data_IF_140269276943
#
_entry.id   IF_140269276943
#
_cell.length_a   1.000
_cell.length_b   1.000
_cell.length_c   1.000
_cell.angle_alpha   90.00
_cell.angle_beta   90.00
_cell.angle_gamma   90.00
#
_symmetry.space_group_name_H-M   'P 1'
#
loop_
_entity.id
_entity.type
_entity.pdbx_description
1 polymer ?
#
# COMPACT_ATOMS: atom_id res chain seq x y z
N UNK A 1 21.88 -19.06 3.55
CA UNK A 1 21.28 -18.10 3.22
C UNK A 1 20.21 -17.51 3.66
N UNK A 2 20.14 -15.96 4.29
CA UNK A 2 19.46 -15.45 5.36
C UNK A 2 18.30 -15.04 4.71
N UNK A 3 17.58 -15.49 5.41
CA UNK A 3 16.25 -15.61 5.14
C UNK A 3 15.12 -14.61 5.99
N UNK A 4 14.04 -13.79 5.36
CA UNK A 4 13.50 -13.18 6.57
C UNK A 4 12.00 -14.04 6.27
N UNK A 5 11.69 -15.06 7.35
CA UNK A 5 10.74 -15.31 7.21
C UNK A 5 9.16 -13.68 7.14
N UNK A 6 8.13 -13.77 6.95
CA UNK A 6 6.73 -13.34 7.35
C UNK A 6 5.85 -14.34 7.52
N UNK A 7 5.32 -13.74 8.75
CA UNK A 7 4.07 -15.18 9.19
C UNK A 7 3.17 -13.98 9.80
N UNK A 8 1.73 -14.66 9.45
CA UNK A 8 0.62 -14.49 10.86
C UNK A 8 0.73 -14.60 11.89
N UNK A 9 1.48 -16.15 12.27
CA UNK A 9 1.27 -17.01 13.06
C UNK A 9 2.72 -17.40 13.60
N UNK A 10 2.52 -17.98 14.79
CA UNK A 10 4.36 -18.33 15.34
C UNK A 10 3.94 -19.32 16.28
N UNK A 11 4.03 -20.25 16.72
CA UNK A 11 4.26 -20.77 18.05
C UNK A 11 5.48 -20.87 19.11
N UNK A 12 5.63 -20.56 20.11
CA UNK A 12 4.54 -20.21 21.10
C UNK A 12 3.99 -18.61 21.44
N UNK A 13 4.28 -17.42 20.12
CA UNK A 13 4.18 -16.54 20.19
C UNK A 13 2.89 -16.14 19.78
N UNK A 14 1.92 -16.66 18.98
CA UNK A 14 0.56 -15.80 18.17
C UNK A 14 0.06 -17.17 17.66
N UNK A 15 -0.78 -17.29 18.11
CA UNK A 15 -1.87 -18.68 18.08
C UNK A 15 -1.08 -19.91 18.67
N UNK A 16 -2.18 -20.83 18.45
CA UNK A 16 -1.40 -22.54 18.41
C UNK A 16 -1.95 -23.26 16.94
N UNK A 17 -1.30 -24.18 16.55
CA UNK A 17 -1.80 -24.62 15.67
C UNK A 17 -0.92 -25.39 14.69
N UNK A 18 -1.63 -26.06 13.95
CA UNK A 18 -0.33 -27.03 12.99
C UNK A 18 0.15 -25.74 12.01
N UNK A 19 -0.61 -24.75 11.61
CA UNK A 19 0.60 -23.81 10.90
C UNK A 19 1.30 -23.15 11.42
N UNK A 20 1.64 -22.80 12.33
CA UNK A 20 1.72 -21.87 13.51
C UNK A 20 2.91 -22.78 13.93
N UNK A 21 3.14 -24.18 13.83
CA UNK A 21 3.98 -25.30 14.47
C UNK A 21 5.13 -25.19 13.08
N UNK A 22 4.39 -25.41 12.09
CA UNK A 22 4.63 -25.24 10.75
C UNK A 22 6.07 -24.33 10.50
N UNK A 23 5.66 -23.11 10.42
CA UNK A 23 6.22 -22.32 10.29
C UNK A 23 7.46 -22.41 10.83
N UNK A 24 7.15 -22.95 12.20
CA UNK A 24 7.99 -22.21 13.08
C UNK A 24 9.04 -23.76 13.36
N UNK A 25 9.11 -24.84 12.40
CA UNK A 25 9.80 -26.15 12.13
C UNK A 25 10.67 -25.24 10.52
N UNK A 26 10.14 -25.10 9.75
CA UNK A 26 10.80 -24.53 8.70
C UNK A 26 11.80 -23.12 8.61
N UNK A 27 11.67 -22.62 10.26
CA UNK A 27 12.74 -21.43 10.35
C UNK A 27 13.36 -21.76 11.13
N UNK A 28 13.41 -23.02 11.95
CA UNK A 28 14.25 -23.61 12.92
C UNK A 28 15.03 -24.58 11.93
N UNK A 29 14.76 -25.11 10.72
CA UNK A 29 15.72 -25.80 9.38
C UNK A 29 16.34 -24.62 8.79
N UNK A 30 15.93 -23.43 8.31
CA UNK A 30 16.61 -22.73 7.16
C UNK A 30 17.35 -21.47 8.11
N UNK A 31 16.87 -21.35 9.36
CA UNK A 31 17.53 -20.36 10.41
C UNK A 31 17.07 -18.45 9.44
N UNK A 32 17.34 -17.31 10.33
CA UNK A 32 17.20 -16.18 9.50
C UNK A 32 16.17 -15.75 11.07
N UNK A 33 15.57 -14.74 10.19
CA UNK A 33 14.70 -13.86 11.42
C UNK A 33 12.80 -13.79 10.78
N UNK A 34 12.22 -13.56 12.10
CA UNK A 34 10.86 -13.58 11.64
C UNK A 34 10.52 -12.29 11.95
N UNK A 35 9.40 -11.58 10.45
CA UNK A 35 8.79 -10.93 11.18
C UNK A 35 7.29 -11.17 11.40
N UNK A 36 6.72 -10.68 12.74
CA UNK A 36 5.36 -11.54 12.99
C UNK A 36 4.53 -10.74 13.12
N UNK A 37 3.44 -10.72 12.06
CA UNK A 37 2.61 -9.81 11.52
C UNK A 37 1.47 -9.27 13.21
N UNK A 38 1.21 -8.22 13.29
CA UNK A 38 0.33 -8.04 14.61
C UNK A 38 0.90 -8.05 15.81
N UNK A 39 1.89 -8.54 16.23
CA UNK A 39 2.83 -9.04 17.08
C UNK A 39 3.71 -7.87 17.40
N UNK A 40 3.57 -6.75 18.43
CA UNK A 40 4.44 -5.88 18.54
C UNK A 40 6.28 -5.85 19.45
N UNK A 41 6.53 -7.18 19.82
CA UNK A 41 7.22 -7.01 20.66
C UNK A 41 8.14 -7.56 19.68
N UNK A 42 9.60 -7.94 20.55
CA UNK A 42 10.76 -8.58 20.21
C UNK A 42 11.28 -9.38 20.76
N UNK A 43 12.06 -10.42 20.19
CA UNK A 43 12.35 -11.89 20.89
C UNK A 43 12.85 -12.85 20.79
N UNK A 44 13.60 -13.31 20.84
CA UNK A 44 14.09 -14.59 20.95
C UNK A 44 13.38 -15.74 20.80
N UNK A 45 13.20 -16.74 19.73
CA UNK A 45 12.85 -18.22 20.47
C UNK A 45 13.93 -18.75 19.78
N UNK A 46 14.70 -19.87 20.53
CA UNK A 46 15.18 -20.99 20.10
C UNK A 46 16.59 -20.67 19.24
N UNK A 47 16.65 -19.24 19.99
CA UNK A 47 18.26 -18.68 18.61
C UNK A 47 17.44 -18.11 17.31
N UNK A 48 16.11 -17.99 17.46
CA UNK A 48 15.65 -17.45 16.37
C UNK A 48 15.10 -16.05 16.69
N UNK A 49 15.54 -15.05 16.10
CA UNK A 49 14.82 -13.50 16.43
C UNK A 49 13.23 -13.09 15.51
N UNK A 50 12.52 -12.91 16.42
CA UNK A 50 11.29 -12.15 16.01
C UNK A 50 11.13 -11.24 16.23
N UNK A 51 10.75 -10.32 15.47
CA UNK A 51 10.49 -8.74 15.04
C UNK A 51 9.06 -8.67 15.09
N UNK A 52 8.01 -7.58 15.23
CA UNK A 52 6.68 -7.42 15.16
C UNK A 52 6.31 -6.70 14.50
N UNK A 53 5.67 -7.02 13.72
CA UNK A 53 4.69 -6.23 12.45
C UNK A 53 4.71 -4.81 12.73
N UNK A 54 3.75 -4.63 14.45
CA UNK A 54 3.41 -3.37 15.02
C UNK A 54 1.65 -4.05 15.40
N UNK A 55 1.21 -3.38 16.03
CA UNK A 55 -0.37 -3.19 16.33
C UNK A 55 -1.05 -2.93 15.50
N UNK A 56 -2.16 -3.45 15.12
CA UNK A 56 -3.29 -3.16 14.36
C UNK A 56 -3.76 -1.67 14.96
N UNK A 57 -4.32 -0.91 14.03
CA UNK A 57 -5.39 0.02 14.67
C UNK A 57 -6.61 -0.52 14.83
N UNK A 58 -7.48 0.04 16.41
CA UNK A 58 -8.82 -0.10 16.88
C UNK A 58 -9.59 0.57 15.35
N UNK A 59 -9.61 0.19 14.45
CA UNK A 59 -10.58 0.23 13.43
C UNK A 59 -11.51 -0.92 12.91
N UNK A 60 -13.21 -0.83 13.18
CA UNK A 60 -13.34 -2.19 12.82
C UNK A 60 -13.66 -2.41 11.03
N UNK A 61 -13.07 -3.74 10.56
CA UNK A 61 -13.21 -4.04 9.72
C UNK A 61 -14.22 -5.30 9.34
N UNK A 62 -14.57 -5.07 8.10
CA UNK A 62 -15.76 -6.05 7.35
C UNK A 62 -15.31 -7.75 7.95
N UNK A 63 -14.39 -7.89 7.55
CA UNK A 63 -13.92 -9.31 6.88
C UNK A 63 -12.59 -9.12 7.09
N UNK A 64 -11.97 -10.62 6.86
CA UNK A 64 -10.10 -11.01 6.95
C UNK A 64 -9.55 -10.39 5.84
N UNK A 65 -10.21 -10.23 4.66
CA UNK A 65 -9.26 -9.44 3.68
C UNK A 65 -9.13 -7.98 4.03
N UNK A 66 -9.96 -7.27 4.56
CA UNK A 66 -9.55 -5.83 5.13
C UNK A 66 -8.77 -5.89 6.47
N UNK A 67 -8.78 -6.85 7.65
CA UNK A 67 -8.02 -6.66 8.55
C UNK A 67 -6.28 -7.35 7.61
N UNK A 68 -6.23 -8.20 6.75
CA UNK A 68 -4.73 -8.41 6.22
C UNK A 68 -4.42 -7.20 5.45
N UNK A 69 -4.68 -6.49 4.61
CA UNK A 69 -4.49 -5.38 4.23
C UNK A 69 -4.24 -4.26 5.28
N UNK A 70 -4.88 -3.81 6.39
CA UNK A 70 -4.69 -3.58 7.65
C UNK A 70 -3.57 -3.49 8.57
N UNK A 71 -3.01 -4.62 8.60
CA UNK A 71 -1.97 -5.70 9.02
C UNK A 71 -0.68 -5.41 8.06
N UNK A 72 -0.57 -5.60 6.87
CA UNK A 72 -0.08 -4.92 5.29
C UNK A 72 0.41 -3.85 5.65
N UNK A 73 -0.06 -2.88 5.87
CA UNK A 73 0.25 -1.85 5.78
C UNK A 73 0.64 -0.82 6.97
N UNK A 74 0.13 -1.80 8.36
CA UNK A 74 0.88 -1.21 9.58
C UNK A 74 2.50 -1.63 9.57
N UNK A 75 2.30 -2.66 9.06
CA UNK A 75 3.71 -3.73 8.86
C UNK A 75 4.67 -2.84 7.95
N UNK A 76 4.14 -2.41 6.83
CA UNK A 76 4.62 -1.90 6.01
C UNK A 76 5.11 -0.28 6.64
N UNK A 77 4.51 0.29 7.37
CA UNK A 77 5.13 1.76 7.84
C UNK A 77 5.84 1.91 9.31
N UNK A 78 5.73 0.45 9.59
CA UNK A 78 7.00 0.20 10.67
C UNK A 78 7.80 -0.35 10.74
N UNK A 79 8.12 -1.58 10.07
CA UNK A 79 9.35 -2.49 9.52
C UNK A 79 10.43 -1.97 9.49
N UNK A 80 10.88 -0.07 8.47
CA UNK A 80 11.50 0.24 8.10
C UNK A 80 12.84 0.37 9.34
N UNK A 81 11.91 0.75 10.81
CA UNK A 81 12.36 0.84 12.22
C UNK A 81 12.31 -0.05 13.20
N UNK A 82 11.99 -1.47 12.61
CA UNK A 82 12.20 -2.86 13.46
C UNK A 82 13.39 -3.36 13.26
N UNK A 83 13.43 -3.77 11.91
CA UNK A 83 13.74 -4.62 11.12
C UNK A 83 15.48 -4.39 10.20
N UNK A 84 16.43 -4.73 10.80
CA UNK A 84 17.73 -4.00 9.68
C UNK A 84 17.95 -5.27 8.75
N UNK A 85 17.64 -4.48 7.08
CA UNK A 85 17.52 -5.07 6.07
C UNK A 85 18.87 -5.68 5.97
N UNK A 86 19.62 -5.45 6.50
CA UNK A 86 21.50 -6.10 6.23
C UNK A 86 21.40 -7.63 6.25
N UNK A 87 21.66 -7.68 5.07
CA UNK A 87 22.28 -9.65 4.88
C UNK A 87 20.94 -10.40 4.48
N UNK A 88 19.99 -9.33 4.54
CA UNK A 88 18.50 -10.41 3.74
C UNK A 88 18.66 -11.31 2.62
N UNK A 89 18.74 -12.10 1.63
CA UNK A 89 18.85 -12.82 0.48
C UNK A 89 17.89 -13.39 -0.01
N UNK A 90 16.59 -13.25 1.00
CA UNK A 90 15.39 -14.01 0.61
C UNK A 90 14.16 -13.54 1.80
N UNK A 91 13.75 -13.52 0.92
CA UNK A 91 12.00 -13.09 1.82
C UNK A 91 11.03 -14.01 1.52
N UNK A 92 10.76 -14.93 2.67
CA UNK A 92 9.57 -15.48 2.69
C UNK A 92 8.33 -15.57 3.53
N UNK A 93 7.30 -15.53 2.29
CA UNK A 93 6.13 -15.26 2.92
C UNK A 93 5.34 -16.61 3.65
N UNK A 94 4.91 -16.71 4.47
CA UNK A 94 4.01 -18.17 5.14
C UNK A 94 2.22 -17.78 4.83
N UNK A 95 1.98 -18.26 3.99
CA UNK A 95 0.43 -18.28 3.86
C UNK A 95 -0.08 -16.90 3.06
N UNK A 96 -1.37 -16.89 2.34
CA UNK A 96 -1.29 -15.51 2.08
C UNK A 96 -1.52 -14.12 2.69
N UNK A 97 -1.09 -14.42 4.13
CA UNK A 97 -1.38 -13.26 4.72
C UNK A 97 0.36 -12.38 5.06
N UNK A 98 1.06 -13.22 5.13
CA UNK A 98 2.82 -13.64 5.28
C UNK A 98 3.22 -13.28 3.78
N UNK A 99 2.20 -13.49 2.88
CA UNK A 99 3.00 -13.57 1.52
C UNK A 99 2.58 -12.09 0.91
N UNK A 100 1.42 -11.48 1.16
CA UNK A 100 1.48 -10.21 0.92
C UNK A 100 2.55 -9.04 1.35
N UNK A 101 2.61 -9.62 2.67
CA UNK A 101 3.95 -8.62 3.37
C UNK A 101 5.13 -8.66 2.39
N UNK A 102 5.21 -10.13 2.12
CA UNK A 102 6.94 -10.23 1.78
C UNK A 102 7.29 -10.12 0.38
N UNK A 103 5.98 -9.88 -0.44
CA UNK A 103 6.33 -9.70 -1.77
C UNK A 103 6.57 -8.37 -1.45
N UNK A 104 5.70 -7.39 -1.66
CA UNK A 104 6.04 -6.12 -0.96
C UNK A 104 7.70 -5.63 -0.78
N UNK A 105 8.00 -6.63 0.41
CA UNK A 105 9.75 -6.40 1.05
C UNK A 105 10.58 -6.90 0.18
N UNK A 106 10.65 -8.14 -0.76
CA UNK A 106 11.18 -8.87 -0.94
C UNK A 106 11.37 -7.64 -2.97
N UNK A 107 10.67 -6.62 -3.01
CA UNK A 107 10.16 -6.06 -4.20
C UNK A 107 11.31 -4.32 -3.55
N UNK A 108 11.08 -4.13 -1.91
CA UNK A 108 11.90 -2.84 -1.57
C UNK A 108 13.14 -3.40 -1.33
N UNK A 109 13.65 -4.77 -1.29
CA UNK A 109 14.94 -5.11 -0.67
C UNK A 109 15.65 -5.55 -1.99
N UNK A 110 14.55 -6.31 -3.49
CA UNK A 110 15.58 -5.83 -4.63
C UNK A 110 15.53 -7.86 -4.66
N UNK A 111 15.32 -8.49 -3.61
CA UNK A 111 15.90 -9.89 -3.23
C UNK A 111 14.32 -10.75 -3.78
N UNK A 112 14.91 -11.80 -3.86
CA UNK A 112 13.87 -13.11 -4.25
C UNK A 112 12.80 -13.09 -3.37
N UNK A 113 11.20 -13.36 -4.39
CA UNK A 113 10.38 -13.63 -3.13
C UNK A 113 9.91 -15.14 -3.37
N UNK A 114 9.78 -16.00 -2.14
CA UNK A 114 9.40 -17.01 -1.57
C UNK A 114 8.06 -17.10 -1.34
N UNK A 115 6.83 -17.83 -1.75
CA UNK A 115 5.66 -17.94 -1.41
C UNK A 115 5.57 -19.43 -0.44
N UNK A 116 5.57 -19.62 0.50
CA UNK A 116 5.20 -20.95 1.27
C UNK A 116 3.72 -20.66 2.06
N UNK A 117 3.42 -21.94 1.59
CA UNK A 117 1.79 -22.88 1.49
C UNK A 117 1.18 -23.98 2.40
N UNK A 118 1.07 -24.03 3.23
CA UNK A 118 0.63 -24.92 4.06
C UNK A 118 -0.45 -25.77 3.95
N UNK A 119 -1.58 -24.45 3.64
CA UNK A 119 -2.82 -25.00 3.24
C UNK A 119 -3.73 -23.95 2.31
N UNK A 120 -3.91 -24.32 1.82
CA UNK A 120 -5.08 -23.30 0.57
C UNK A 120 -6.29 -23.00 0.77
N UNK A 121 -6.73 -22.08 0.64
CA UNK A 121 -8.42 -21.69 1.01
C UNK A 121 -9.01 -23.23 0.09
N UNK A 122 -9.04 -23.44 -0.87
CA UNK A 122 -9.64 -24.56 -1.26
C UNK A 122 -9.88 -25.86 -0.42
N UNK A 123 -8.15 -25.92 0.18
CA UNK A 123 -8.50 -26.95 0.96
C UNK A 123 -9.19 -26.82 2.74
N UNK A 124 -9.51 -25.79 3.00
CA UNK A 124 -9.79 -24.57 4.34
C UNK A 124 -11.34 -24.93 3.42
N UNK A 125 -12.15 -25.29 2.67
CA UNK A 125 -13.67 -25.66 2.48
C UNK A 125 -14.06 -23.87 2.41
N UNK A 126 -13.18 -23.33 2.56
CA UNK A 126 -13.93 -21.90 2.49
C UNK A 126 -14.81 -21.37 0.82
N UNK A 127 -15.82 -20.78 1.70
CA UNK A 127 -16.80 -20.66 0.43
C UNK A 127 -17.49 -19.00 0.01
N UNK A 128 -17.53 -18.46 -0.83
CA UNK A 128 -18.20 -17.05 -0.99
C UNK A 128 -17.49 -16.19 -1.13
N UNK A 129 -17.90 -14.68 -1.35
CA UNK A 129 -16.53 -13.80 -1.53
C UNK A 129 -15.23 -13.55 -1.18
N UNK A 130 -15.45 -13.68 0.10
CA UNK A 130 -14.11 -13.64 1.04
C UNK A 130 -13.18 -14.44 0.32
N UNK A 131 -13.89 -16.10 0.02
CA UNK A 131 -12.62 -17.36 -0.30
C UNK A 131 -12.30 -17.35 -1.36
N UNK A 132 -13.55 -16.54 -2.58
CA UNK A 132 -12.96 -16.09 -4.00
C UNK A 132 -12.05 -15.30 -4.02
N UNK A 133 -11.73 -14.21 -3.30
CA UNK A 133 -10.83 -13.04 -2.95
C UNK A 133 -9.69 -13.50 -2.10
N UNK A 134 -9.45 -14.00 -1.35
CA UNK A 134 -8.66 -15.25 -0.97
C UNK A 134 -7.54 -16.08 -1.49
N UNK A 135 -8.15 -16.71 -2.53
CA UNK A 135 -8.39 -17.50 -3.86
C UNK A 135 -6.93 -16.53 -4.86
N UNK A 136 -8.09 -15.25 -5.16
CA UNK A 136 -7.22 -14.71 -6.24
C UNK A 136 -5.45 -13.81 -5.12
N UNK A 137 -5.81 -13.61 -4.03
CA UNK A 137 -4.51 -13.23 -3.32
C UNK A 137 -3.50 -14.43 -3.09
N UNK A 138 -4.10 -15.74 -3.03
CA UNK A 138 -3.04 -16.37 -3.64
C UNK A 138 -2.41 -17.17 -4.80
N UNK A 139 -3.25 -17.37 -5.62
CA UNK A 139 -2.89 -17.08 -7.02
C UNK A 139 -1.89 -15.98 -7.52
N UNK A 140 -2.49 -14.65 -6.98
CA UNK A 140 -1.66 -13.62 -7.46
C UNK A 140 -0.17 -13.76 -6.77
N UNK A 141 0.04 -14.30 -5.96
CA UNK A 141 1.51 -14.37 -4.68
C UNK A 141 1.83 -15.33 -5.52
N UNK A 142 1.77 -16.85 -5.99
CA UNK A 142 1.86 -17.83 -6.58
C UNK A 142 2.45 -17.17 -7.71
N UNK A 143 1.83 -16.57 -8.85
CA UNK A 143 2.34 -16.08 -10.01
C UNK A 143 3.11 -15.26 -9.95
N UNK A 144 3.39 -14.49 -8.74
CA UNK A 144 4.57 -13.52 -8.32
C UNK A 144 5.50 -13.49 -8.07
N UNK A 145 5.43 -14.88 -7.16
CA UNK A 145 6.96 -15.21 -6.52
C UNK A 145 8.09 -16.04 -7.66
N UNK A 146 9.25 -16.48 -6.99
CA UNK A 146 10.55 -16.40 -7.70
C UNK A 146 10.62 -17.93 -6.98
N UNK A 147 9.72 -18.60 -6.03
CA UNK A 147 10.21 -19.71 -5.88
C UNK A 147 8.36 -20.09 -5.00
N UNK A 148 7.71 -21.12 -5.41
CA UNK A 148 6.65 -21.80 -4.58
C UNK A 148 7.11 -23.03 -3.56
N UNK A 149 6.66 -22.61 -2.48
CA UNK A 149 7.12 -24.03 -1.55
C UNK A 149 5.79 -24.83 -0.86
N UNK A 150 5.43 -25.26 -1.25
CA UNK A 150 3.78 -26.12 -0.67
C UNK A 150 4.37 -27.47 0.35
N UNK A 151 3.36 -27.84 1.38
CA UNK A 151 3.69 -28.60 2.50
C UNK A 151 3.41 -29.90 1.75
N UNK A 152 2.11 -30.10 0.73
CA UNK A 152 2.04 -31.69 0.15
C UNK A 152 2.77 -31.77 -1.21
N UNK A 153 3.13 -30.83 -1.73
CA UNK A 153 3.85 -31.33 -3.62
C UNK A 153 4.96 -30.59 -3.20
N UNK A 154 5.78 -30.04 -2.50
CA UNK A 154 7.55 -29.76 -2.23
C UNK A 154 7.45 -29.00 -3.36
N UNK A 155 8.67 -28.79 -3.19
CA UNK A 155 9.53 -26.89 -4.07
C UNK A 155 9.16 -26.72 -5.73
N UNK A 156 8.63 -25.86 -6.45
CA UNK A 156 9.05 -25.22 -7.42
C UNK A 156 9.82 -23.84 -7.74
N UNK A 157 10.23 -24.11 -8.06
CA UNK A 157 11.48 -22.68 -8.52
C UNK A 157 10.90 -22.21 -10.08
N UNK A 158 11.14 -20.69 -9.90
CA UNK A 158 10.59 -20.22 -11.06
C UNK A 158 11.81 -19.63 -11.54
N UNK A 159 12.29 -19.66 -12.82
CA UNK A 159 13.89 -18.43 -13.43
C UNK A 159 12.74 -17.41 -14.08
N UNK A 160 13.06 -16.26 -13.19
CA UNK A 160 12.26 -14.99 -13.24
C UNK A 160 14.14 -14.27 -13.75
N UNK A 161 14.58 -13.34 -14.66
CA UNK A 161 15.18 -12.89 -15.14
C UNK A 161 14.99 -11.42 -13.88
N UNK A 162 15.96 -10.95 -13.62
CA UNK A 162 16.07 -9.74 -12.91
C UNK A 162 16.08 -8.39 -13.68
N UNK A 163 15.09 -8.33 -14.43
CA UNK A 163 15.06 -6.48 -14.85
C UNK A 163 15.36 -5.24 -13.58
N UNK A 164 16.55 -5.32 -13.82
CA UNK A 164 17.25 -3.68 -13.08
C UNK A 164 16.52 -3.18 -14.06
N UNK A 165 15.19 -2.34 -13.88
CA UNK A 165 14.98 -1.15 -14.34
C UNK A 165 15.79 0.10 -13.94
N UNK A 166 15.35 1.22 -14.69
CA UNK A 166 16.32 2.61 -14.11
C UNK A 166 15.80 2.90 -12.91
N UNK A 167 16.59 3.78 -11.45
CA UNK A 167 16.59 4.59 -11.06
C UNK A 167 16.72 5.89 -11.29
N UNK A 168 15.21 5.96 -12.07
CA UNK A 168 14.98 7.65 -11.78
C UNK A 168 14.86 8.18 -10.56
N UNK A 169 15.13 9.43 -10.33
CA UNK A 169 15.14 10.30 -9.37
C UNK A 169 14.39 11.13 -9.88
N UNK A 170 13.55 11.39 -8.60
CA UNK A 170 12.15 12.62 -9.27
C UNK A 170 12.07 13.07 -8.04
N UNK A 171 11.58 14.81 -8.60
CA UNK A 171 11.33 15.42 -6.84
C UNK A 171 9.93 15.22 -6.37
N UNK A 172 9.21 15.07 -7.39
CA UNK A 172 8.02 14.33 -6.33
C UNK A 172 7.05 13.74 -7.28
N UNK A 173 6.57 12.41 -6.41
CA UNK A 173 5.80 11.75 -6.99
C UNK A 173 4.12 11.35 -5.78
N UNK A 174 3.54 12.04 -7.40
CA UNK A 174 2.15 12.12 -6.84
C UNK A 174 1.35 11.11 -6.79
N UNK A 175 0.44 10.67 -5.80
CA UNK A 175 -0.28 9.56 -5.55
C UNK A 175 -1.83 9.62 -5.75
N UNK A 176 -2.43 9.33 -6.83
CA UNK A 176 -3.16 9.95 -6.73
C UNK A 176 -4.21 8.68 -7.52
N UNK A 177 -5.96 9.06 -6.79
CA UNK A 177 -7.34 8.11 -7.55
C UNK A 177 -7.37 8.40 -8.43
N UNK A 178 -7.00 9.91 -9.11
CA UNK A 178 -7.78 9.81 -10.80
C UNK A 178 -6.68 10.69 -11.27
N UNK A 179 -6.67 10.26 -12.45
CA UNK A 179 -5.75 11.23 -13.39
C UNK A 179 -6.46 10.70 -14.91
N UNK A 180 -6.32 11.39 -15.76
CA UNK A 180 -6.68 11.39 -17.40
C UNK A 180 -6.40 10.29 -17.60
N UNK A 181 -6.87 9.57 -18.67
CA UNK A 181 -8.54 9.40 -18.82
C UNK A 181 -9.41 9.09 -17.77
N UNK A 182 -9.26 8.50 -16.47
CA UNK A 182 -9.90 8.35 -15.77
C UNK A 182 -10.39 9.34 -14.55
N UNK A 183 -11.43 9.94 -14.64
CA UNK A 183 -11.36 11.64 -14.39
C UNK A 183 -13.34 11.46 -13.81
N UNK A 184 -13.35 11.37 -12.18
CA UNK A 184 -14.62 11.40 -11.30
C UNK A 184 -15.23 12.69 -11.22
N UNK A 185 -14.53 13.43 -10.74
CA UNK A 185 -14.80 14.70 -9.87
C UNK A 185 -13.07 15.74 -10.27
N UNK A 186 -13.39 16.97 -8.79
CA UNK A 186 -13.00 18.19 -9.27
C UNK A 186 -11.03 17.95 -8.58
N UNK A 187 -11.17 16.57 -8.02
CA UNK A 187 -9.69 16.46 -7.75
C UNK A 187 -8.99 16.08 -8.66
N UNK A 188 -9.36 14.78 -9.35
CA UNK A 188 -8.62 15.25 -10.45
C UNK A 188 -7.69 15.70 -11.58
N UNK A 189 -9.07 17.39 -11.88
CA UNK A 189 -9.08 18.61 -12.57
C UNK A 189 -7.26 19.14 -11.78
N UNK A 190 -7.86 19.63 -10.31
CA UNK A 190 -6.23 19.96 -9.75
C UNK A 190 -5.08 18.91 -9.64
N UNK A 191 -4.87 17.51 -9.78
CA UNK A 191 -4.14 17.01 -9.74
C UNK A 191 -3.60 17.01 -10.90
N UNK A 192 -4.00 17.01 -12.33
CA UNK A 192 -3.96 17.31 -13.44
C UNK A 192 -3.09 18.44 -13.62
N UNK A 193 -3.46 19.56 -13.18
CA UNK A 193 -3.37 21.34 -13.67
C UNK A 193 -1.97 21.27 -13.05
N UNK A 194 -1.87 20.45 -11.56
CA UNK A 194 -0.51 21.14 -10.60
C UNK A 194 0.50 20.00 -11.59
N UNK A 195 0.33 18.42 -11.73
CA UNK A 195 1.54 17.34 -12.12
C UNK A 195 2.45 18.34 -13.20
N UNK A 196 1.23 19.03 -14.49
CA UNK A 196 1.22 19.50 -15.31
C UNK A 196 2.15 20.30 -15.07
N UNK A 197 1.93 21.68 -15.00
CA UNK A 197 2.78 22.62 -14.37
C UNK A 197 4.00 22.25 -13.50
N UNK A 198 4.31 21.58 -12.59
CA UNK A 198 5.21 21.15 -11.99
C UNK A 198 6.09 20.22 -12.69
N UNK A 199 5.74 19.63 -13.85
CA UNK A 199 6.75 18.72 -14.94
C UNK A 199 7.36 19.50 -16.30
N UNK A 200 7.07 21.08 -16.50
CA UNK A 200 7.34 21.61 -17.05
C UNK A 200 8.68 22.03 -16.60
N UNK A 201 9.03 22.41 -14.90
CA UNK A 201 9.94 22.85 -14.38
C UNK A 201 11.05 21.49 -13.29
N UNK A 202 10.24 20.01 -13.50
CA UNK A 202 11.05 19.53 -12.35
C UNK A 202 10.26 18.06 -13.15
N UNK A 203 11.56 16.84 -12.59
CA UNK A 203 10.78 15.41 -12.98
C UNK A 203 9.83 15.26 -11.54
N UNK A 204 8.57 14.83 -12.67
CA UNK A 204 7.15 14.12 -11.78
C UNK A 204 6.65 13.11 -12.39
N UNK A 205 6.58 12.41 -10.95
CA UNK A 205 5.92 11.58 -11.51
C UNK A 205 4.20 11.24 -10.91
N UNK A 206 3.29 10.74 -11.45
CA UNK A 206 2.30 10.21 -10.59
C UNK A 206 1.80 8.82 -10.86
N UNK A 207 1.50 8.53 -9.56
CA UNK A 207 1.06 6.54 -9.59
C UNK A 207 -0.67 6.44 -9.08
N UNK A 208 -0.88 6.20 -10.52
CA UNK A 208 -2.71 6.27 -10.28
C UNK A 208 -3.25 4.73 -11.19
N UNK A 209 -4.35 5.06 -10.82
CA UNK A 209 -5.13 4.19 -11.99
C UNK A 209 -5.81 3.68 -13.38
N UNK A 210 -5.10 2.60 -13.71
CA UNK A 210 -5.48 2.49 -15.44
C UNK A 210 -6.47 1.28 -15.58
N UNK A 211 -7.61 1.61 -15.95
CA UNK A 211 -8.60 0.88 -16.15
C UNK A 211 -8.35 -0.54 -17.19
N UNK A 212 -9.17 -1.72 -17.27
CA UNK A 212 -8.89 -2.26 -18.44
C UNK A 212 -8.90 -1.98 -19.65
N UNK A 213 -7.42 -2.46 -20.28
CA UNK A 213 -7.64 -2.35 -21.78
C UNK A 213 -6.71 -0.79 -21.33
N UNK A 214 -6.05 -0.55 -20.85
CA UNK A 214 -4.88 1.08 -20.64
C UNK A 214 -4.32 1.06 -19.73
N UNK A 215 -3.85 -0.28 -18.93
CA UNK A 215 -2.69 -0.36 -17.90
C UNK A 215 -1.61 -0.29 -18.61
N UNK A 216 -0.76 0.92 -19.34
CA UNK A 216 0.31 0.96 -19.72
C UNK A 216 1.11 2.41 -18.66
N UNK A 217 2.00 2.55 -18.47
CA UNK A 217 2.89 3.31 -18.10
C UNK A 217 3.13 4.27 -19.28
N UNK A 218 3.01 5.79 -19.06
CA UNK A 218 3.22 7.10 -19.98
C UNK A 218 4.60 7.85 -19.35
N UNK A 219 5.15 8.02 -20.79
CA UNK A 219 6.19 8.54 -20.80
C UNK A 219 6.35 10.05 -21.50
N UNK A 220 6.13 11.58 -21.01
CA UNK A 220 6.21 12.36 -21.36
C UNK A 220 6.93 13.98 -20.55
N UNK A 221 8.17 13.98 -21.67
CA UNK A 221 9.02 14.83 -21.09
C UNK A 221 9.74 14.18 -20.15
N UNK A 222 9.14 15.11 -18.72
CA UNK A 222 9.82 15.35 -17.83
C UNK A 222 8.68 14.09 -16.51
N UNK A 223 7.67 14.31 -17.29
CA UNK A 223 6.28 13.44 -16.76
C UNK A 223 6.64 12.02 -16.77
N UNK A 224 6.02 11.24 -15.51
CA UNK A 224 5.96 10.01 -15.94
C UNK A 224 4.68 9.47 -15.40
N UNK A 225 3.66 8.69 -16.15
CA UNK A 225 2.40 8.45 -15.71
C UNK A 225 2.58 7.13 -15.35
N UNK A 226 2.13 6.34 -13.86
CA UNK A 226 2.66 4.79 -13.70
C UNK A 226 0.98 4.44 -13.08
N UNK A 227 0.51 3.46 -14.27
CA UNK A 227 -1.19 2.86 -14.48
C UNK A 227 -0.91 1.56 -13.25
N UNK A 228 -1.71 1.50 -12.50
CA UNK A 228 -1.71 0.02 -11.52
C UNK A 228 -3.50 0.13 -12.36
N UNK A 229 -3.46 -1.64 -12.71
CA UNK A 229 -4.39 -2.26 -12.48
C UNK A 229 -5.45 -2.16 -11.48
N UNK A 230 -6.56 -1.70 -10.44
CA UNK A 230 -7.03 -2.00 -9.86
C UNK A 230 -7.93 -3.43 -9.48
N UNK A 231 -7.44 -3.76 -10.62
CA UNK A 231 -8.76 -5.50 -10.68
C UNK A 231 -7.48 -6.52 -10.89
N UNK A 232 -6.66 -6.60 -10.36
CA UNK A 232 -5.50 -7.28 -10.48
C UNK A 232 -5.68 -8.29 -9.00
N UNK A 233 -6.43 -8.11 -8.09
CA UNK A 233 -6.88 -8.61 -7.34
C UNK A 233 -8.28 -8.66 -6.99
N UNK A 234 -9.24 -9.71 -6.60
CA UNK A 234 -10.48 -9.43 -6.02
C UNK A 234 -10.57 -9.11 -4.92
N UNK A 235 -11.65 -8.73 -4.78
CA UNK A 235 -12.14 -8.09 -3.32
C UNK A 235 -13.43 -8.26 -2.67
N UNK A 236 -14.31 -8.19 -1.71
CA UNK A 236 -15.60 -7.97 -0.61
C UNK A 236 -16.21 -6.74 -0.96
N UNK A 237 -15.48 -5.48 -1.19
CA UNK A 237 -16.47 -4.53 -1.22
C UNK A 237 -15.01 -2.99 -1.41
N UNK A 238 -15.73 -2.39 -1.03
CA UNK A 238 -15.28 -0.47 -1.86
C UNK A 238 -13.66 -0.16 -0.97
N UNK A 239 -13.92 -1.08 0.16
CA UNK A 239 -12.24 -0.89 1.52
C UNK A 239 -11.86 -2.14 0.97
N UNK A 240 -11.84 -2.95 1.09
CA UNK A 240 -10.68 -4.15 0.72
C UNK A 240 -10.45 -3.48 -0.78
N UNK A 241 -11.07 -3.03 -1.89
CA UNK A 241 -10.56 -2.67 -3.33
C UNK A 241 -9.79 -1.73 -3.06
N UNK A 242 -10.04 -0.58 -2.13
CA UNK A 242 -8.96 0.07 -2.13
C UNK A 242 -7.54 -0.31 -1.52
N UNK A 243 -7.57 -1.07 -0.50
CA UNK A 243 -6.32 -1.58 -0.07
C UNK A 243 -6.06 -2.34 -1.40
N UNK A 244 -6.63 -3.36 -1.87
CA UNK A 244 -5.86 -4.33 -2.59
C UNK A 244 -5.10 -3.40 -3.70
N UNK A 245 -5.92 -1.88 -4.52
CA UNK A 245 -4.86 -1.41 -5.13
C UNK A 245 -4.11 -0.75 -4.91
N UNK A 246 -4.07 0.22 -3.61
CA UNK A 246 -2.99 0.83 -2.65
C UNK A 246 -1.53 -0.40 -2.47
N UNK A 247 -2.11 -1.27 -2.49
CA UNK A 247 -1.25 -2.98 -1.87
C UNK A 247 -0.19 -2.66 -3.38
N UNK A 248 -1.13 -2.85 -4.76
CA UNK A 248 -0.40 -2.53 -6.00
C UNK A 248 0.60 -1.87 -6.26
N UNK A 249 -0.23 -0.13 -5.66
CA UNK A 249 0.73 1.15 -6.16
C UNK A 249 2.05 1.25 -5.25
N UNK A 250 1.75 0.48 -4.17
CA UNK A 250 3.02 0.54 -3.17
C UNK A 250 4.33 -0.92 -4.11
N UNK A 251 3.99 -2.13 -4.68
CA UNK A 251 4.46 -2.93 -5.12
C UNK A 251 5.14 -1.85 -6.64
N UNK A 252 4.14 -1.32 -7.45
CA UNK A 252 4.66 -0.87 -8.92
C UNK A 252 5.26 -0.12 -8.52
N UNK A 253 5.37 1.13 -7.30
CA UNK A 253 6.57 1.41 -7.27
C UNK A 253 7.69 1.74 -6.45
N UNK A 254 7.75 0.70 -5.78
CA UNK A 254 9.24 -0.53 -5.64
C UNK A 254 9.27 -0.94 -6.76
N UNK A 255 8.67 -1.67 -7.65
CA UNK A 255 9.45 -2.52 -8.81
C UNK A 255 10.04 -1.72 -9.94
N UNK A 256 9.30 -0.38 -9.56
CA UNK A 256 9.90 0.40 -10.71
C UNK A 256 11.29 1.53 -10.32
N UNK A 257 11.51 1.03 -9.03
CA UNK A 257 12.83 1.55 -8.28
C UNK A 257 12.75 2.82 -7.92
N UNK A 258 11.23 3.30 -7.97
CA UNK A 258 11.04 5.40 -7.93
C UNK A 258 11.76 5.77 -6.56
N UNK A 259 12.34 6.56 -6.89
CA UNK A 259 13.48 7.45 -5.79
C UNK A 259 12.55 8.95 -6.05
N UNK A 260 11.37 9.31 -5.25
CA UNK A 260 11.10 10.87 -4.95
C UNK A 260 11.85 11.34 -3.93
N UNK A 261 11.98 13.00 -4.07
CA UNK A 261 12.14 13.85 -2.69
C UNK A 261 11.19 14.34 -2.17
N UNK A 262 10.04 13.97 -2.43
CA UNK A 262 8.97 14.63 -2.05
C UNK A 262 7.84 13.52 -2.31
N UNK A 263 6.91 12.88 -1.64
CA UNK A 263 5.32 12.30 -2.01
C UNK A 263 4.83 13.39 -1.53
N UNK A 264 3.36 13.41 -2.66
CA UNK A 264 2.50 13.94 -2.54
C UNK A 264 1.15 13.28 -3.04
N UNK A 265 0.00 12.80 -1.96
CA UNK A 265 -0.82 12.26 -1.55
C UNK A 265 -2.05 13.18 -1.86
N UNK A 266 -2.97 12.45 -2.43
CA UNK A 266 -4.09 13.34 -3.19
C UNK A 266 -5.74 12.25 -1.80
N UNK A 267 -6.05 13.19 -0.60
CA UNK A 267 -7.06 12.06 -0.05
C UNK A 267 -6.68 10.65 0.09
N UNK A 268 -7.74 10.46 0.91
CA UNK A 268 -7.94 8.90 1.37
C UNK A 268 -7.49 7.54 0.62
N UNK A 269 -8.25 7.89 -0.67
CA UNK A 269 -8.27 7.30 -1.28
C UNK A 269 -6.78 6.61 -1.81
N UNK A 270 -5.52 7.24 -1.74
CA UNK A 270 -3.97 7.14 -1.95
C UNK A 270 -3.49 6.72 -0.35
N UNK A 271 -3.93 7.50 0.59
CA UNK A 271 -3.53 7.36 1.92
C UNK A 271 -2.63 6.11 2.45
N UNK A 272 -3.18 4.47 2.26
CA UNK A 272 -2.38 3.54 2.58
C UNK A 272 -0.93 3.27 1.65
N UNK A 273 -1.03 4.02 0.17
CA UNK A 273 -0.14 3.60 -0.21
C UNK A 273 0.83 4.72 -0.09
N UNK A 274 0.38 6.17 0.24
CA UNK A 274 1.18 7.07 0.51
C UNK A 274 2.31 6.96 2.03
N UNK A 275 1.06 6.57 2.61
CA UNK A 275 1.99 6.16 4.13
C UNK A 275 2.97 5.03 4.13
N UNK A 276 2.85 3.93 3.30
CA UNK A 276 3.96 2.69 3.41
C UNK A 276 4.65 3.43 2.18
N UNK A 277 4.58 4.32 1.37
CA UNK A 277 5.82 4.51 1.08
C UNK A 277 6.72 5.69 1.34
N UNK A 278 5.95 6.41 2.38
CA UNK A 278 7.13 7.28 3.13
C UNK A 278 7.81 6.70 3.92
N UNK A 279 7.74 5.43 4.47
CA UNK A 279 8.27 4.65 5.68
C UNK A 279 9.27 3.75 4.38
N UNK A 280 8.84 3.32 4.01
CA UNK A 280 9.74 2.18 3.23
C UNK A 280 10.79 3.08 2.08
N UNK A 281 10.40 4.41 1.97
CA UNK A 281 11.81 5.19 1.14
C UNK A 281 12.10 5.90 1.83
N UNK A 282 12.05 6.47 3.18
CA UNK A 282 12.09 7.37 4.02
C UNK A 282 12.24 9.08 3.43
N UNK A 283 11.20 8.93 2.74
CA UNK A 283 11.04 10.15 1.95
C UNK A 283 9.97 11.63 3.09
N UNK A 284 10.01 12.47 2.83
CA UNK A 284 9.11 13.57 3.38
C UNK A 284 7.22 13.04 2.22
N UNK A 285 6.42 13.38 2.96
CA UNK A 285 4.99 13.18 2.76
C UNK A 285 4.27 14.73 2.88
N UNK A 286 3.64 15.43 1.95
CA UNK A 286 2.76 16.12 1.82
C UNK A 286 1.47 15.58 1.61
N UNK A 287 0.05 15.86 2.04
CA UNK A 287 -0.80 15.46 1.29
C UNK A 287 -2.11 16.89 0.71
N UNK A 288 -2.54 16.61 -0.16
CA UNK A 288 -4.39 17.49 -0.11
C UNK A 288 -5.13 16.72 0.36
N UNK A 289 -6.05 17.68 1.46
CA UNK A 289 -7.36 17.35 1.53
C UNK A 289 -8.46 17.90 0.67
N UNK A 290 -9.13 17.20 -0.47
CA UNK A 290 -10.50 17.65 -0.84
C UNK A 290 -11.52 17.52 -0.37
N UNK A 291 -12.06 16.58 0.41
CA UNK A 291 -13.32 16.81 1.12
C UNK A 291 -12.89 15.30 2.32
N UNK A 292 -13.50 15.70 3.46
CA UNK A 292 -13.80 14.72 4.54
C UNK A 292 -14.75 13.70 4.74
N UNK A 293 -14.54 12.39 4.96
CA UNK A 293 -16.07 11.82 5.32
C UNK A 293 -16.57 12.24 6.59
N UNK A 294 -15.77 13.02 7.63
CA UNK A 294 -16.37 14.00 8.51
C UNK A 294 -17.64 14.81 7.69
N UNK A 295 -16.88 15.60 6.88
CA UNK A 295 -17.73 16.94 6.07
C UNK A 295 -18.85 16.08 5.37
N UNK A 296 -18.60 15.09 4.73
CA UNK A 296 -19.70 14.11 3.84
C UNK A 296 -20.78 13.39 4.53
N UNK A 297 -20.25 13.33 5.71
CA UNK A 297 -21.06 12.42 6.73
C UNK A 297 -21.58 13.63 7.95
N UNK A 298 -21.97 14.87 7.07
CA UNK A 298 -22.61 16.42 8.25
C UNK A 298 -22.29 15.97 9.57
N UNK A 299 -20.70 16.08 9.99
CA UNK A 299 -20.14 15.36 11.38
C UNK A 299 -20.58 14.45 11.88
N UNK A 300 -21.20 12.84 11.54
CA UNK A 300 -21.25 12.20 12.26
C UNK A 300 -20.30 10.94 11.42
N UNK A 301 -20.06 10.36 11.72
CA UNK A 301 -18.88 8.88 11.79
C UNK A 301 -19.71 7.73 12.79
N UNK A 302 -20.61 7.12 11.52
CA UNK A 302 -21.35 5.98 12.18
C UNK A 302 -20.77 4.84 11.98
N UNK A 303 -20.84 3.90 10.64
CA UNK A 303 -20.50 3.00 9.91
C UNK A 303 -19.32 2.70 10.38
N UNK A 304 -18.72 1.04 10.04
CA UNK A 304 -17.31 0.81 9.84
C UNK A 304 -17.04 1.42 9.22
N UNK A 305 -17.22 1.03 7.90
CA UNK A 305 -16.71 2.17 6.53
C UNK A 305 -16.18 3.15 6.49
N UNK A 306 -17.49 4.30 7.13
CA UNK A 306 -16.79 5.35 7.59
C UNK A 306 -16.09 5.54 8.57
N UNK A 307 -15.42 4.79 9.59
CA UNK A 307 -14.57 4.62 10.08
C UNK A 307 -13.15 4.37 9.68
N UNK A 308 -13.33 3.74 8.61
CA UNK A 308 -12.31 3.17 8.13
C UNK A 308 -11.63 4.55 7.43
N UNK A 309 -12.51 5.23 6.42
CA UNK A 309 -12.02 6.01 5.86
C UNK A 309 -11.58 7.35 6.57
N UNK A 310 -12.28 7.62 8.07
CA UNK A 310 -12.11 8.44 8.81
C UNK A 310 -10.21 8.22 9.01
N UNK A 311 -10.35 7.21 9.75
CA UNK A 311 -9.29 6.79 10.12
C UNK A 311 -7.72 6.88 8.99
N UNK A 312 -8.14 6.47 7.71
CA UNK A 312 -7.05 7.25 6.42
C UNK A 312 -6.92 8.61 6.50
N UNK A 313 -8.57 8.93 6.44
CA UNK A 313 -8.19 10.87 6.21
C UNK A 313 -7.11 11.44 7.78
N UNK A 314 -7.49 10.46 8.43
CA UNK A 314 -6.35 11.20 9.94
C UNK A 314 -5.32 10.78 9.77
N UNK A 315 -4.99 9.72 9.50
CA UNK A 315 -3.50 8.88 9.09
C UNK A 315 -2.64 9.65 8.42
N UNK A 316 -3.50 9.83 7.09
CA UNK A 316 -2.83 11.04 6.29
C UNK A 316 -2.16 11.99 6.38
N UNK A 317 -3.12 12.72 7.23
CA UNK A 317 -2.38 14.18 7.73
C UNK A 317 -2.11 14.39 8.86
N UNK A 318 -1.92 13.51 9.84
CA UNK A 318 -0.88 12.95 10.62
C UNK A 318 0.35 12.28 10.24
N UNK A 319 0.86 11.52 9.07
CA UNK A 319 1.71 11.38 8.57
C UNK A 319 2.36 12.47 7.43
N UNK A 320 1.79 13.47 6.86
CA UNK A 320 1.93 14.32 6.56
C UNK A 320 2.63 15.39 7.07
N UNK A 321 4.11 15.87 6.23
CA UNK A 321 4.54 17.58 6.82
C UNK A 321 3.75 18.58 7.04
N UNK A 322 2.70 18.71 5.76
CA UNK A 322 2.31 19.78 5.81
C UNK A 322 0.75 19.37 4.73
N UNK A 323 -0.21 19.66 5.55
CA UNK A 323 -1.75 19.33 4.70
C UNK A 323 -2.07 20.44 3.99
N UNK A 324 -2.07 20.47 2.58
CA UNK A 324 -3.20 21.57 2.06
C UNK A 324 -4.36 21.37 1.65
N UNK A 325 -5.20 22.49 2.18
CA UNK A 325 -6.82 22.31 1.76
C UNK A 325 -6.74 23.26 0.66
N UNK A 326 -8.38 23.32 -0.12
CA UNK A 326 -8.16 24.16 -1.47
C UNK A 326 -9.00 25.21 -1.08
N UNK A 327 -9.39 25.50 0.89
CA UNK A 327 -10.46 26.76 1.11
C UNK A 327 -10.43 27.38 2.57
N UNK A 328 -10.44 28.33 3.10
CA UNK A 328 -10.54 28.57 4.46
C UNK A 328 -11.44 27.73 4.99
N UNK A 329 -13.06 27.44 4.57
CA UNK A 329 -14.43 26.51 5.16
C UNK A 329 -13.11 25.02 5.32
N UNK A 330 -12.55 24.55 4.18
CA UNK A 330 -12.04 22.82 4.45
C UNK A 330 -10.96 22.95 5.79
N UNK A 331 -10.28 24.33 5.95
CA UNK A 331 -9.20 24.53 6.71
C UNK A 331 -10.50 24.02 8.18
N UNK A 332 -10.99 24.82 8.38
CA UNK A 332 -11.90 24.59 9.19
C UNK A 332 -12.24 23.27 10.05
N UNK A 333 -12.81 22.67 8.52
CA UNK A 333 -13.81 21.27 8.37
C UNK A 333 -12.37 20.36 8.97
N UNK A 334 -10.97 20.05 8.56
CA UNK A 334 -10.43 19.55 8.73
C UNK A 334 -9.26 19.87 10.53
N UNK A 335 -9.34 20.65 11.01
CA UNK A 335 -9.03 20.87 11.95
C UNK A 335 -10.28 20.68 12.97
N UNK A 336 -11.09 20.95 12.99
CA UNK A 336 -12.63 20.10 13.99
C UNK A 336 -12.31 18.70 13.64
N UNK A 337 -12.08 17.84 12.45
CA UNK A 337 -12.78 16.55 12.38
C UNK A 337 -11.41 15.73 12.79
N UNK A 338 -10.08 16.27 12.80
CA UNK A 338 -8.82 15.67 13.26
C UNK A 338 -7.17 16.05 14.07
N UNK A 339 -8.11 17.42 14.18
CA UNK A 339 -7.37 18.06 15.61
C UNK A 339 -6.29 18.25 15.42
N UNK A 340 -5.75 18.71 13.68
CA UNK A 340 -4.30 19.72 13.48
C UNK A 340 -3.55 20.60 13.98
N UNK A 341 -2.60 20.41 14.20
CA UNK A 341 -2.20 21.72 14.67
C UNK A 341 -2.52 22.86 13.48
N UNK A 342 -2.45 23.75 13.59
CA UNK A 342 -2.99 24.93 12.90
C UNK A 342 -2.09 25.88 11.96
N UNK A 343 -0.53 25.98 11.97
CA UNK A 343 0.43 25.76 11.26
C UNK A 343 0.86 24.25 10.34
N UNK A 344 0.22 23.27 10.82
CA UNK A 344 0.22 22.51 9.67
C UNK A 344 0.01 22.77 8.21
N UNK A 345 -1.62 23.41 8.62
CA UNK A 345 -2.53 23.40 7.38
C UNK A 345 -2.26 24.11 6.60
N UNK A 346 -2.21 24.06 5.51
CA UNK A 346 -1.85 25.39 4.56
C UNK A 346 -3.22 25.34 3.69
N UNK A 347 -4.13 26.63 3.35
CA UNK A 347 -4.88 27.06 2.18
C UNK A 347 -4.13 27.56 0.94
N UNK A 348 -4.23 26.72 0.05
CA UNK A 348 -4.09 26.30 -1.12
C UNK A 348 -5.28 26.41 -2.35
N UNK A 349 -5.72 27.46 -2.69
CA UNK A 349 -6.98 27.22 -3.63
C UNK A 349 -6.29 26.44 -5.54
N UNK A 350 -7.53 25.80 -5.67
CA UNK A 350 -6.71 25.39 -7.14
C UNK A 350 -6.92 26.61 -7.94
N UNK A 351 -6.16 26.14 -9.24
CA UNK A 351 -6.02 27.03 -9.75
C UNK A 351 -7.02 26.44 -11.36
N UNK A 352 -7.57 27.27 -12.01
CA UNK A 352 -7.80 26.92 -13.45
C UNK A 352 -6.96 27.53 -15.13
N UNK A 353 -7.04 26.63 -15.81
CA UNK A 353 -6.42 27.18 -16.90
C UNK A 353 -7.38 28.11 -17.51
N UNK A 354 -6.57 29.34 -17.74
CA UNK A 354 -7.79 29.95 -18.33
C UNK A 354 -8.09 29.78 -19.57
N UNK A 355 -6.65 29.84 -20.60
CA UNK A 355 -6.60 29.09 -21.94
C UNK A 355 -7.90 27.93 -22.55
N UNK A 356 -8.02 26.67 -21.59
CA UNK A 356 -8.82 25.63 -22.08
C UNK A 356 -10.31 26.10 -21.18
N UNK A 357 -10.64 27.25 -20.77
CA UNK A 357 -11.55 27.55 -19.68
C UNK A 357 -12.38 28.71 -21.10
N UNK A 358 -11.74 29.57 -21.55
CA UNK A 358 -11.92 30.56 -22.65
C UNK A 358 -12.13 29.85 -24.02
N UNK A 359 -11.61 28.42 -24.14
CA UNK A 359 -11.95 27.68 -25.48
C UNK A 359 -13.22 26.78 -25.24
N UNK A 360 -13.36 26.97 -23.54
CA UNK A 360 -15.01 25.95 -23.63
C UNK A 360 -16.36 26.28 -24.19
N UNK A 361 -17.10 25.78 -25.05
CA UNK A 361 -18.01 26.12 -26.20
C UNK A 361 -18.78 24.69 -25.53
N UNK A 362 -19.94 25.26 -24.35
CA UNK A 362 -20.99 24.38 -23.97
C UNK A 362 -22.01 23.45 -25.20
N UNK A 363 -21.63 21.57 -25.32
CA UNK A 363 -22.43 21.16 -26.21
C UNK A 363 -23.97 21.85 -26.31
N UNK A 364 -24.69 22.32 -27.20
CA UNK A 364 -26.14 22.71 -27.42
C UNK A 364 -27.02 22.17 -26.67
#
# INVERSE_FOLDING_TARGET
MAVLHVAAELEPIKRAGELAKWVREVVLEEGGRVLLLGYEGRRAIDGIEVVGGGALPRVPVSDVLEEAFMELFTTLAEVPYRLDPSGIELVEGHEWRGGLVAYVLAKRLGVPFRFSIYTREEERGGWGFVSEAVKSVEAFLEREADEVVERRSGRVSKTRAASRESRLEYEVLHISWEYPPHMVGGLGRAVVSMVHKLSEITRTAVLTIGLPGRVEDEERGLLTILRVDPFTLRTTGLISWVYAFNALMVAKALSKGLRPRLLHAHDWLSAPAAVALKHLLRVPLVATIHATEYGRSRGSISTPMQQQIHYWEWRLTYEAWKVFVCSGAMRGEVLAAFALPRDKVIVLPNGIDLESFDAYSPAP
#
